data_IF_183228909805
#
_entry.id   IF_183228909805
#
_cell.length_a   1.000
_cell.length_b   1.000
_cell.length_c   1.000
_cell.angle_alpha   90.00
_cell.angle_beta   90.00
_cell.angle_gamma   90.00
#
_symmetry.space_group_name_H-M   'P 1'
#
loop_
_entity.id
_entity.type
_entity.pdbx_description
1 polymer ?
#
# COMPACT_ATOMS: atom_id res chain seq x y z
N UNK A 1 9.05 -23.76 12.40
CA UNK A 1 9.89 -23.49 11.35
C UNK A 1 9.11 -22.20 11.12
N UNK A 2 9.11 -21.15 10.97
CA UNK A 2 8.07 -19.43 11.06
C UNK A 2 8.29 -19.26 9.28
N UNK A 3 7.35 -18.64 9.19
CA UNK A 3 6.55 -17.72 7.59
C UNK A 3 6.43 -16.48 8.28
N UNK A 4 6.80 -15.92 7.40
CA UNK A 4 6.49 -14.37 7.47
C UNK A 4 6.36 -13.83 5.68
N UNK A 5 5.64 -12.44 5.93
CA UNK A 5 5.59 -12.22 4.61
C UNK A 5 6.85 -11.14 4.21
N UNK A 6 7.20 -11.25 3.17
CA UNK A 6 8.65 -10.89 2.64
C UNK A 6 7.86 -9.40 1.54
N UNK A 7 7.52 -9.79 0.88
CA UNK A 7 6.74 -8.77 -0.19
C UNK A 7 5.19 -8.98 -0.87
N UNK A 8 4.97 -8.01 -1.33
CA UNK A 8 3.71 -7.40 -2.05
C UNK A 8 3.84 -7.20 -3.32
N UNK A 9 3.02 -7.67 -4.19
CA UNK A 9 3.47 -7.18 -5.67
C UNK A 9 2.20 -6.96 -6.49
N UNK A 10 2.05 -5.20 -6.83
CA UNK A 10 0.95 -4.98 -7.14
C UNK A 10 1.14 -4.51 -8.58
N UNK A 11 0.06 -4.43 -9.93
CA UNK A 11 0.15 -3.71 -10.75
C UNK A 11 0.34 -2.38 -11.32
N UNK A 12 1.24 -1.59 -11.93
CA UNK A 12 1.11 -0.33 -12.56
C UNK A 12 1.02 -0.66 -14.19
N UNK A 13 0.25 0.68 -14.36
CA UNK A 13 0.22 0.41 -16.11
C UNK A 13 1.59 0.76 -16.69
N UNK A 14 2.23 0.31 -17.89
CA UNK A 14 2.67 1.11 -18.87
C UNK A 14 3.02 2.43 -18.76
N UNK A 15 4.14 2.67 -18.42
CA UNK A 15 4.33 4.19 -18.18
C UNK A 15 4.11 5.16 -17.60
N UNK A 16 4.08 4.49 -15.66
CA UNK A 16 3.30 5.06 -14.92
C UNK A 16 4.48 5.33 -13.78
N UNK A 17 5.68 5.45 -14.44
CA UNK A 17 6.82 5.70 -13.29
C UNK A 17 6.51 6.91 -12.41
N UNK A 18 6.10 8.04 -12.68
CA UNK A 18 6.06 8.83 -12.62
C UNK A 18 5.33 9.05 -11.32
N UNK A 19 3.85 8.61 -11.62
CA UNK A 19 2.74 9.02 -11.10
C UNK A 19 2.93 6.96 -9.55
N UNK A 20 3.58 6.55 -9.78
CA UNK A 20 4.20 5.43 -8.85
C UNK A 20 4.79 5.79 -7.47
N UNK A 21 6.25 6.83 -8.16
CA UNK A 21 7.25 7.52 -7.22
C UNK A 21 6.67 8.43 -6.28
N UNK A 22 5.64 9.32 -7.22
CA UNK A 22 4.64 10.15 -6.35
C UNK A 22 3.61 9.85 -5.26
N UNK A 23 3.22 8.69 -5.57
CA UNK A 23 2.08 8.12 -4.38
C UNK A 23 2.87 7.33 -3.33
N UNK A 24 3.81 6.53 -3.79
CA UNK A 24 4.19 5.40 -2.59
C UNK A 24 5.40 6.01 -2.36
N UNK A 25 6.83 6.66 -3.02
CA UNK A 25 7.72 7.22 -2.78
C UNK A 25 7.42 8.80 -1.90
N UNK A 26 7.02 9.70 -2.71
CA UNK A 26 6.84 11.14 -1.85
C UNK A 26 5.42 11.05 -0.96
N UNK A 27 4.29 10.57 -1.27
CA UNK A 27 2.91 10.62 -0.54
C UNK A 27 3.05 10.04 0.58
N UNK A 28 3.53 8.66 0.69
CA UNK A 28 3.62 7.64 1.69
C UNK A 28 4.78 7.97 2.46
N UNK A 29 5.81 8.13 1.59
CA UNK A 29 7.06 8.29 2.31
C UNK A 29 8.31 6.91 1.97
N UNK A 30 7.61 5.46 1.54
CA UNK A 30 8.12 4.72 1.37
C UNK A 30 9.49 4.85 0.55
N UNK A 31 10.87 4.66 1.12
CA UNK A 31 11.87 4.50 0.57
C UNK A 31 11.97 3.86 -0.83
N UNK A 32 12.02 3.87 -1.64
CA UNK A 32 12.52 3.33 -2.90
C UNK A 32 14.19 2.51 -2.59
N UNK A 33 13.62 1.58 -3.52
CA UNK A 33 15.17 0.72 -2.99
C UNK A 33 14.96 -0.04 -4.45
N UNK A 34 16.63 -0.54 -4.89
CA UNK A 34 17.38 -0.35 -6.90
C UNK A 34 16.61 -1.78 -6.41
N UNK A 35 15.95 -2.49 -7.60
CA UNK A 35 15.84 -4.00 -7.99
C UNK A 35 16.66 -4.67 -8.20
N UNK A 36 16.72 -6.01 -8.45
CA UNK A 36 17.89 -6.77 -8.47
C UNK A 36 18.73 -6.46 -10.08
N UNK A 37 19.72 -6.42 -10.74
CA UNK A 37 20.23 -6.34 -12.05
C UNK A 37 19.77 -7.44 -13.21
N UNK A 38 19.05 -8.39 -11.99
CA UNK A 38 18.57 -9.75 -13.18
C UNK A 38 17.60 -9.11 -13.34
N UNK A 39 16.61 -8.17 -13.06
CA UNK A 39 14.88 -7.82 -13.63
C UNK A 39 15.63 -6.73 -14.16
N UNK A 40 14.72 -6.02 -15.32
CA UNK A 40 14.32 -5.13 -15.35
C UNK A 40 13.94 -4.26 -15.28
N UNK A 41 14.86 -2.90 -14.89
CA UNK A 41 14.30 -1.83 -14.02
C UNK A 41 13.51 -1.13 -14.36
N UNK A 42 12.97 -1.31 -15.69
CA UNK A 42 12.23 -0.47 -16.23
C UNK A 42 10.63 -0.98 -16.12
N UNK A 43 11.21 -2.25 -15.82
CA UNK A 43 9.47 -3.20 -15.37
C UNK A 43 8.93 -3.08 -14.00
N UNK A 44 9.44 -2.96 -13.28
CA UNK A 44 9.48 -2.80 -11.86
C UNK A 44 10.27 -1.52 -10.57
N UNK A 45 9.33 -1.53 -9.80
CA UNK A 45 9.55 -0.25 -8.95
C UNK A 45 9.64 -0.85 -7.53
N UNK A 46 10.52 -0.89 -6.96
CA UNK A 46 10.51 -1.96 -5.53
C UNK A 46 10.34 -0.41 -4.61
N UNK A 47 10.18 -0.63 -3.28
CA UNK A 47 9.97 0.19 -2.02
C UNK A 47 10.31 -0.84 -1.04
N UNK A 48 11.01 0.01 0.00
CA UNK A 48 10.96 -0.36 1.20
C UNK A 48 9.50 -0.48 2.36
N UNK A 49 9.05 -1.15 2.87
CA UNK A 49 7.89 -1.56 4.31
C UNK A 49 8.70 -2.01 5.03
N UNK A 50 8.76 -0.84 5.88
CA UNK A 50 9.33 -1.51 7.70
C UNK A 50 11.01 -1.86 7.53
N UNK A 51 11.45 -2.63 8.06
CA UNK A 51 12.35 -3.27 8.29
C UNK A 51 12.61 -4.23 7.17
N UNK A 52 11.81 -5.29 6.95
CA UNK A 52 11.52 -6.55 6.19
C UNK A 52 10.89 -7.04 5.08
N UNK A 53 9.96 -6.32 4.62
CA UNK A 53 9.06 -6.19 3.81
C UNK A 53 9.29 -5.15 2.61
N UNK A 54 8.65 -5.56 1.73
CA UNK A 54 9.45 -4.98 0.37
C UNK A 54 7.67 -4.75 -0.16
N UNK A 55 7.28 -3.97 -1.05
CA UNK A 55 6.31 -3.24 -2.25
C UNK A 55 6.91 -3.65 -3.31
N UNK A 56 6.59 -4.31 -4.42
CA UNK A 56 6.78 -4.77 -5.61
C UNK A 56 5.97 -3.86 -6.62
N UNK A 57 6.28 -3.16 -7.87
CA UNK A 57 5.05 -2.54 -8.16
C UNK A 57 5.40 -3.28 -9.99
N UNK A 58 5.05 -3.45 -10.54
CA UNK A 58 5.49 -4.54 -11.62
C UNK A 58 4.33 -3.79 -12.99
N UNK A 59 5.20 -3.65 -14.15
CA UNK A 59 4.73 -3.45 -15.12
C UNK A 59 3.50 -4.05 -15.64
N UNK A 60 2.38 -3.82 -15.49
CA UNK A 60 0.97 -4.86 -15.93
C UNK A 60 -0.15 -3.63 -16.39
N UNK A 61 -0.85 -4.09 -17.05
CA UNK A 61 -1.97 -3.34 -17.19
C UNK A 61 -2.96 -3.29 -16.08
N UNK A 62 -3.54 -3.16 -15.28
CA UNK A 62 -4.34 -3.37 -14.22
C UNK A 62 -5.86 -3.65 -14.49
N UNK A 63 -6.12 -4.89 -14.21
CA UNK A 63 -7.72 -4.95 -14.55
C UNK A 63 -8.79 -4.65 -13.55
N UNK A 64 -9.26 -3.59 -14.13
CA UNK A 64 -10.44 -2.79 -13.21
C UNK A 64 -11.55 -3.81 -13.21
N UNK A 65 -12.03 -3.99 -12.14
CA UNK A 65 -12.57 -5.02 -11.16
C UNK A 65 -13.24 -4.71 -9.91
N UNK A 66 -14.52 -5.59 -9.45
CA UNK A 66 -15.23 -5.36 -8.16
C UNK A 66 -14.44 -6.01 -7.21
N UNK A 67 -13.39 -6.45 -7.49
CA UNK A 67 -12.72 -7.05 -6.06
C UNK A 67 -12.48 -6.29 -5.10
N UNK A 68 -12.49 -7.03 -4.40
CA UNK A 68 -11.99 -6.43 -2.68
C UNK A 68 -10.99 -6.67 -1.93
N UNK A 69 -9.80 -7.91 -2.86
CA UNK A 69 -8.31 -8.05 -2.66
C UNK A 69 -7.55 -6.70 -2.79
N UNK A 70 -6.66 -6.80 -1.35
CA UNK A 70 -5.97 -5.45 -0.88
C UNK A 70 -4.73 -5.78 -0.11
N UNK A 71 -4.10 -5.00 -0.11
CA UNK A 71 -3.08 -5.37 1.25
C UNK A 71 -3.30 -4.24 2.07
N UNK A 72 -2.36 -4.30 3.29
CA UNK A 72 -2.51 -3.93 4.97
C UNK A 72 -1.24 -3.35 4.80
N UNK A 73 -1.31 -1.77 5.36
CA UNK A 73 -0.21 -1.34 5.96
C UNK A 73 -0.53 -0.36 7.64
N UNK A 74 0.68 -1.12 8.56
CA UNK A 74 0.33 -0.59 9.35
C UNK A 74 1.06 0.72 9.34
N UNK A 75 0.09 1.91 9.84
CA UNK A 75 0.84 3.18 10.15
C UNK A 75 1.14 3.83 11.48
N UNK A 76 1.35 4.42 12.07
CA UNK A 76 1.37 5.19 13.12
C UNK A 76 0.28 5.80 13.87
N UNK A 77 -0.59 6.50 12.53
CA UNK A 77 -1.50 7.49 12.55
C UNK A 77 -2.28 7.66 11.23
N UNK A 78 -3.29 6.98 11.89
CA UNK A 78 -4.40 6.49 10.65
C UNK A 78 -5.18 8.18 10.43
N UNK A 79 -5.39 8.78 10.87
CA UNK A 79 -5.62 10.53 11.11
C UNK A 79 -5.22 11.03 9.88
N UNK A 80 -3.74 10.88 10.24
CA UNK A 80 -2.46 11.89 9.08
C UNK A 80 -2.76 11.16 8.17
N UNK A 81 -2.71 10.39 7.90
CA UNK A 81 -2.69 9.80 6.53
C UNK A 81 -3.64 9.70 5.93
N UNK A 82 -4.76 9.85 6.27
CA UNK A 82 -6.16 9.50 5.54
C UNK A 82 -5.85 11.39 5.17
N UNK A 83 -5.74 11.88 6.34
CA UNK A 83 -5.90 13.30 5.45
C UNK A 83 -4.62 13.74 4.33
N UNK A 84 -4.06 13.24 4.65
CA UNK A 84 -2.61 13.38 3.46
C UNK A 84 -3.72 13.32 2.11
N UNK A 85 -4.38 11.94 2.23
CA UNK A 85 -4.72 11.37 0.75
C UNK A 85 -5.31 12.27 0.45
N UNK A 86 -6.35 12.68 1.29
CA UNK A 86 -7.55 13.25 1.22
C UNK A 86 -6.87 14.72 0.56
N UNK A 87 -6.14 15.38 0.75
CA UNK A 87 -5.86 16.56 0.44
C UNK A 87 -5.27 16.26 -1.30
N UNK A 88 -4.38 14.96 -1.67
CA UNK A 88 -4.11 14.28 -2.60
C UNK A 88 -5.07 14.29 -3.81
N UNK A 89 -6.38 14.34 -3.62
CA UNK A 89 -7.13 14.35 -3.93
C UNK A 89 -7.82 12.33 -4.35
N UNK A 90 -7.14 12.10 -3.41
CA UNK A 90 -7.38 10.69 -3.51
C UNK A 90 -8.65 10.60 -2.30
N UNK A 91 -9.63 9.62 -2.71
CA UNK A 91 -10.84 9.51 -1.58
C UNK A 91 -11.04 8.02 -0.75
N UNK A 92 -9.92 8.21 0.55
CA UNK A 92 -10.12 7.38 1.44
C UNK A 92 -11.50 7.49 1.78
N UNK A 93 -11.93 5.88 2.42
CA UNK A 93 -13.38 5.54 2.71
C UNK A 93 -13.46 4.48 3.80
N UNK A 94 -14.26 4.64 4.08
CA UNK A 94 -14.62 3.84 5.69
C UNK A 94 -15.20 2.37 5.25
N UNK A 95 -14.50 1.28 6.55
CA UNK A 95 -14.95 -0.04 6.44
C UNK A 95 -15.47 -0.47 7.33
N UNK A 96 -15.55 -1.52 7.30
CA UNK A 96 -16.21 -2.18 9.10
C UNK A 96 -15.63 -1.94 9.93
N UNK A 97 -16.24 -1.48 11.03
CA UNK A 97 -15.15 -1.45 11.96
C UNK A 97 -14.80 -2.75 12.62
N UNK A 98 -13.48 -3.08 13.09
CA UNK A 98 -12.68 -3.98 14.15
C UNK A 98 -12.19 -2.84 15.35
N UNK A 99 -12.87 -3.66 16.95
CA UNK A 99 -11.90 -2.95 17.73
C UNK A 99 -11.06 -3.03 18.00
N UNK A 100 -10.00 -2.02 18.93
CA UNK A 100 -8.40 -1.96 18.20
C UNK A 100 -7.45 -1.91 16.89
N UNK A 101 -8.61 -1.70 15.66
CA UNK A 101 -8.12 -1.63 14.88
C UNK A 101 -8.29 -0.41 13.50
N UNK A 102 -8.34 0.91 14.53
CA UNK A 102 -8.85 2.14 13.52
C UNK A 102 -8.32 1.70 11.96
N UNK A 103 -9.07 2.26 11.17
CA UNK A 103 -8.62 1.33 9.21
C UNK A 103 -9.59 2.36 8.72
N UNK A 104 -9.38 2.52 7.45
CA UNK A 104 -9.72 2.80 6.59
C UNK A 104 -9.08 2.37 5.17
N UNK A 105 -10.17 2.12 4.11
CA UNK A 105 -9.33 1.78 2.57
C UNK A 105 -9.04 2.93 1.75
N UNK A 106 -8.52 2.54 0.94
CA UNK A 106 -7.56 3.74 -0.20
C UNK A 106 -7.49 3.41 -1.46
N UNK A 107 -7.87 4.15 -2.29
CA UNK A 107 -6.93 3.33 -4.22
C UNK A 107 -6.15 4.16 -4.14
N UNK A 108 -4.90 3.05 -4.87
CA UNK A 108 -3.46 4.44 -5.24
C UNK A 108 -4.55 4.52 -7.10
N UNK A 109 -3.36 5.35 -7.32
CA UNK A 109 -3.66 5.57 -8.45
C UNK A 109 -4.39 5.31 -10.00
N UNK A 110 -3.97 3.65 -9.92
CA UNK A 110 -4.08 2.70 -10.45
C UNK A 110 -5.35 1.85 -10.10
N UNK A 111 -5.75 2.12 -9.14
CA UNK A 111 -7.08 1.24 -8.63
C UNK A 111 -6.71 0.24 -7.52
N UNK A 112 -5.26 -0.10 -6.97
CA UNK A 112 -5.11 -0.80 -6.37
C UNK A 112 -5.85 -0.70 -5.09
N UNK A 113 -6.10 -1.20 -4.40
CA UNK A 113 -6.46 -1.04 -2.62
C UNK A 113 -5.81 -1.05 -1.63
N UNK A 114 -5.72 -0.66 -0.97
CA UNK A 114 -4.76 -0.38 0.23
C UNK A 114 -5.65 -0.23 1.52
N UNK A 115 -5.29 -1.25 2.44
CA UNK A 115 -5.50 -0.43 3.49
C UNK A 115 -4.75 -0.05 4.73
N UNK A 116 -5.35 0.76 5.40
CA UNK A 116 -4.18 1.75 6.59
C UNK A 116 -4.92 1.45 7.57
N UNK A 117 -4.13 0.47 8.72
CA UNK A 117 -4.78 0.60 9.94
C UNK A 117 -3.08 0.79 10.78
N UNK A 118 -3.74 1.67 12.44
CA UNK A 118 -2.79 0.97 13.62
C UNK A 118 -3.55 -0.04 14.52
N UNK A 119 -2.67 -0.84 15.14
CA UNK A 119 -2.96 -1.85 16.06
C UNK A 119 -2.82 -1.26 17.25
N UNK A 120 -3.88 -0.88 17.98
CA UNK A 120 -4.24 -0.13 19.92
C UNK A 120 -4.58 -1.12 20.09
N UNK A 121 -5.40 -2.28 20.04
CA UNK A 121 -5.45 -3.35 21.25
C UNK A 121 -5.99 -4.73 20.40
N UNK A 122 -5.98 -5.54 21.11
CA UNK A 122 -6.63 -6.81 20.73
C UNK A 122 -8.13 -7.06 20.73
N UNK A 123 -8.50 -7.22 19.25
CA UNK A 123 -9.89 -6.96 18.94
C UNK A 123 -10.90 -8.40 19.81
N UNK A 124 -9.98 -9.43 20.14
CA UNK A 124 -10.90 -10.06 20.73
C UNK A 124 -10.93 -10.29 21.91
N UNK A 125 -10.46 -9.31 22.50
CA UNK A 125 -10.80 -8.40 24.04
C UNK A 125 -11.93 -7.46 24.15
N UNK A 126 -11.94 -6.87 22.96
CA UNK A 126 -12.67 -5.43 23.29
C UNK A 126 -13.92 -5.65 22.16
N UNK A 127 -14.18 -6.87 22.08
CA UNK A 127 -15.52 -6.91 20.94
C UNK A 127 -16.65 -7.62 22.46
#
# INVERSE_FOLDING_TARGET
MSVHLQHVSIPRPPGSEDKTRAFYGDLLGLPEIPAPNSIQAAEVIWFRLGEDAELHCFREKPLGDASNRHFCLVVDDVADIRQKLNAAGYAPYDVEVIPGRPRFFCRDPFGNIIEFTSIVGDYLELQ
#
